data_IF_349806823007
#
_entry.id   IF_349806823007
#
_cell.length_a   1.000
_cell.length_b   1.000
_cell.length_c   1.000
_cell.angle_alpha   90.00
_cell.angle_beta   90.00
_cell.angle_gamma   90.00
#
_symmetry.space_group_name_H-M   'P 1'
#
loop_
_entity.id
_entity.type
_entity.pdbx_description
1 polymer ?
#
# COMPACT_ATOMS: atom_id res chain seq x y z
N UNK A 1 8.26 -20.74 -16.09
CA UNK A 1 9.41 -22.12 -15.57
C UNK A 1 8.49 -22.14 -13.95
N UNK A 2 8.10 -23.52 -13.80
CA UNK A 2 7.46 -23.70 -12.40
C UNK A 2 8.47 -23.69 -11.28
N UNK A 3 8.83 -23.31 -10.24
CA UNK A 3 9.27 -23.55 -9.16
C UNK A 3 8.87 -24.59 -8.75
N UNK A 4 9.64 -25.91 -8.31
CA UNK A 4 9.13 -27.12 -7.65
C UNK A 4 9.50 -26.06 -5.87
N UNK A 5 8.73 -26.10 -5.11
CA UNK A 5 9.30 -26.01 -3.82
C UNK A 5 10.65 -25.02 -3.17
N UNK A 6 9.67 -23.68 -2.90
CA UNK A 6 10.75 -22.54 -2.49
C UNK A 6 12.27 -23.11 -1.62
N UNK A 7 13.43 -21.61 -2.17
CA UNK A 7 14.82 -21.59 -1.42
C UNK A 7 14.46 -21.37 0.07
N UNK A 8 13.20 -21.28 0.74
CA UNK A 8 13.10 -20.63 1.71
C UNK A 8 12.58 -22.44 2.58
N UNK A 9 11.92 -23.05 1.81
CA UNK A 9 11.48 -24.38 2.80
C UNK A 9 12.70 -25.35 2.36
N UNK A 10 13.88 -25.27 1.45
CA UNK A 10 15.03 -25.75 1.42
C UNK A 10 15.88 -25.25 2.43
N UNK A 11 16.10 -24.62 3.00
CA UNK A 11 16.93 -23.60 3.77
C UNK A 11 16.45 -24.22 5.28
N UNK A 12 15.29 -24.35 5.79
CA UNK A 12 14.85 -24.51 6.72
C UNK A 12 14.56 -26.03 6.92
N UNK A 13 14.64 -27.09 6.01
CA UNK A 13 14.79 -28.28 5.89
C UNK A 13 16.08 -28.97 6.40
N UNK A 14 17.35 -28.18 6.32
CA UNK A 14 18.60 -27.94 6.88
C UNK A 14 18.77 -28.01 8.30
N UNK A 15 17.91 -26.90 8.85
CA UNK A 15 18.14 -26.50 10.16
C UNK A 15 17.39 -27.60 11.44
N UNK A 16 18.00 -27.28 12.58
CA UNK A 16 17.31 -28.04 13.70
C UNK A 16 16.02 -27.63 14.00
N UNK A 17 15.35 -28.76 13.94
CA UNK A 17 13.88 -27.83 14.26
C UNK A 17 12.55 -29.10 14.64
N UNK A 18 12.09 -28.34 15.59
CA UNK A 18 10.90 -29.02 16.27
C UNK A 18 10.01 -29.94 15.67
N UNK A 19 9.58 -31.24 16.31
CA UNK A 19 8.50 -31.55 15.12
C UNK A 19 6.96 -30.71 15.10
N UNK A 20 6.79 -30.22 15.96
CA UNK A 20 5.47 -28.91 15.56
C UNK A 20 5.82 -28.12 14.51
N UNK A 21 7.23 -27.58 14.42
CA UNK A 21 7.92 -26.43 13.51
C UNK A 21 7.70 -27.32 11.81
N UNK A 22 8.36 -28.55 11.72
CA UNK A 22 8.16 -29.35 10.89
C UNK A 22 6.95 -29.69 10.38
N UNK A 23 5.43 -30.29 11.02
CA UNK A 23 4.07 -29.69 10.79
C UNK A 23 3.65 -28.96 9.97
N UNK A 24 4.26 -27.70 10.53
CA UNK A 24 4.01 -26.35 10.01
C UNK A 24 4.29 -26.17 8.70
N UNK A 25 5.67 -26.77 8.08
CA UNK A 25 6.17 -26.32 6.79
C UNK A 25 5.78 -27.14 6.11
N UNK A 26 5.55 -28.18 6.59
CA UNK A 26 4.26 -29.17 5.47
C UNK A 26 2.60 -28.31 5.31
N UNK A 27 2.13 -27.30 5.77
CA UNK A 27 1.19 -26.94 5.23
C UNK A 27 1.77 -25.48 4.44
N UNK A 28 2.17 -25.45 3.56
CA UNK A 28 2.98 -23.79 2.86
C UNK A 28 3.04 -24.45 1.74
N UNK A 29 2.99 -25.73 0.64
CA UNK A 29 2.39 -25.35 -0.22
C UNK A 29 1.16 -26.21 -0.77
N UNK A 30 0.53 -26.61 0.32
CA UNK A 30 -1.10 -26.58 0.47
C UNK A 30 -1.82 -25.16 0.09
N UNK A 31 -1.08 -24.24 1.44
CA UNK A 31 -1.55 -23.07 0.99
C UNK A 31 -1.72 -22.08 -0.38
N UNK A 32 -0.45 -22.57 -1.29
CA UNK A 32 -0.26 -21.79 -2.65
C UNK A 32 -1.40 -22.37 -3.50
N UNK A 33 -1.70 -23.94 -3.47
CA UNK A 33 -2.84 -24.84 -4.09
C UNK A 33 -3.96 -23.85 -3.55
N UNK A 34 -4.65 -24.09 -2.47
CA UNK A 34 -5.79 -23.51 -1.98
C UNK A 34 -5.78 -22.18 -2.14
N UNK A 35 -4.75 -20.91 -2.35
CA UNK A 35 -4.89 -19.69 -2.89
C UNK A 35 -5.68 -19.76 -4.30
N UNK A 36 -4.43 -20.52 -5.36
CA UNK A 36 -4.60 -20.43 -6.80
C UNK A 36 -6.05 -21.13 -7.17
N UNK A 37 -6.62 -21.91 -6.29
CA UNK A 37 -8.02 -22.37 -7.03
C UNK A 37 -9.10 -21.86 -6.05
N UNK A 38 -8.66 -20.91 -5.23
CA UNK A 38 -9.63 -20.10 -4.37
C UNK A 38 -11.24 -19.36 -4.90
N UNK A 39 -11.13 -19.13 -6.37
CA UNK A 39 -12.18 -18.55 -6.56
C UNK A 39 -13.28 -19.99 -7.07
N UNK A 40 -12.98 -21.07 -7.57
CA UNK A 40 -13.42 -22.39 -7.64
C UNK A 40 -13.48 -22.99 -5.80
N UNK A 41 -12.79 -22.79 -5.45
CA UNK A 41 -12.90 -23.82 -3.93
C UNK A 41 -13.68 -22.37 -3.05
N UNK A 42 -13.63 -21.44 -3.07
CA UNK A 42 -14.35 -20.11 -1.99
C UNK A 42 -15.51 -19.78 -2.77
N UNK A 43 -16.76 -20.63 -3.33
CA UNK A 43 -17.96 -20.29 -4.09
C UNK A 43 -19.27 -20.42 -3.52
N UNK A 44 -19.90 -19.60 -3.57
CA UNK A 44 -21.34 -19.65 -2.69
C UNK A 44 -22.50 -21.20 -3.40
N UNK A 45 -21.86 -21.52 -4.37
CA UNK A 45 -22.90 -22.43 -5.04
C UNK A 45 -22.17 -24.62 -4.45
N UNK A 46 -21.13 -24.33 -3.81
CA UNK A 46 -20.06 -25.15 -3.19
C UNK A 46 -20.68 -25.72 -1.95
N UNK A 47 -20.38 -24.70 -0.87
CA UNK A 47 -21.02 -24.71 0.70
C UNK A 47 -22.35 -24.20 0.81
N UNK A 48 -22.85 -25.20 1.45
CA UNK A 48 -24.62 -24.69 1.89
C UNK A 48 -24.03 -24.83 3.57
N UNK A 49 -23.50 -22.85 3.93
CA UNK A 49 -23.26 -22.73 5.09
C UNK A 49 -23.58 -21.60 5.24
N UNK A 50 -23.18 -20.60 6.22
CA UNK A 50 -23.36 -19.54 6.61
C UNK A 50 -21.99 -18.89 6.20
N UNK A 51 -22.89 -17.72 5.24
CA UNK A 51 -21.36 -16.95 4.71
C UNK A 51 -20.85 -15.79 5.70
N UNK A 52 -19.27 -15.93 6.20
CA UNK A 52 -18.81 -15.06 6.95
C UNK A 52 -17.85 -13.84 6.00
N UNK A 53 -18.08 -12.57 6.42
CA UNK A 53 -16.74 -11.77 6.03
C UNK A 53 -15.77 -11.81 6.65
N UNK A 54 -14.77 -11.34 5.89
CA UNK A 54 -13.20 -11.31 6.49
C UNK A 54 -12.88 -10.01 7.23
N UNK A 55 -12.18 -10.16 8.37
CA UNK A 55 -12.03 -9.13 9.33
C UNK A 55 -11.41 -7.53 8.50
N UNK A 56 -12.01 -6.27 8.10
CA UNK A 56 -11.46 -5.55 6.81
C UNK A 56 -11.25 -5.70 5.49
N UNK A 57 -11.75 -6.64 5.69
CA UNK A 57 -12.09 -6.61 3.82
C UNK A 57 -13.36 -6.94 3.45
N UNK A 58 -13.74 -6.72 2.08
CA UNK A 58 -15.22 -7.34 1.27
C UNK A 58 -15.62 -8.70 0.74
N UNK A 59 -14.50 -9.51 1.37
CA UNK A 59 -14.05 -10.87 0.87
C UNK A 59 -15.09 -11.65 1.98
N UNK A 60 -16.40 -12.37 1.46
CA UNK A 60 -16.97 -13.86 1.50
C UNK A 60 -16.57 -15.15 1.90
N UNK A 61 -16.12 -15.57 2.94
CA UNK A 61 -15.91 -16.88 3.45
C UNK A 61 -17.19 -17.62 3.44
N UNK A 62 -17.21 -18.88 1.83
CA UNK A 62 -18.55 -19.89 2.48
C UNK A 62 -18.40 -20.72 2.78
N UNK A 63 -17.11 -21.43 3.22
CA UNK A 63 -16.78 -22.13 4.33
C UNK A 63 -15.70 -22.00 5.60
N UNK A 64 -15.66 -22.77 6.20
CA UNK A 64 -14.27 -22.88 7.04
C UNK A 64 -12.95 -23.50 6.48
N UNK A 65 -12.09 -22.77 6.02
CA UNK A 65 -11.26 -23.03 4.68
C UNK A 65 -9.67 -22.20 5.75
N UNK A 66 -9.40 -22.48 6.71
CA UNK A 66 -8.46 -22.29 7.29
C UNK A 66 -7.03 -21.84 6.50
N UNK A 67 -6.57 -22.66 5.47
CA UNK A 67 -5.47 -22.24 4.52
C UNK A 67 -5.98 -21.23 3.61
N UNK A 68 -6.84 -21.02 2.99
CA UNK A 68 -7.42 -19.77 2.50
C UNK A 68 -7.13 -18.54 3.13
N UNK A 69 -7.84 -18.44 4.29
CA UNK A 69 -8.33 -17.54 5.43
C UNK A 69 -6.66 -17.08 5.55
N UNK A 70 -5.69 -17.63 6.30
CA UNK A 70 -4.51 -17.61 6.10
C UNK A 70 -4.06 -16.57 5.29
N UNK A 71 -3.78 -17.07 3.82
CA UNK A 71 -3.81 -16.24 2.75
C UNK A 71 -4.08 -15.30 2.35
N UNK A 72 -5.32 -14.81 2.58
CA UNK A 72 -6.34 -13.67 2.24
C UNK A 72 -5.70 -12.66 3.61
N UNK A 73 -5.89 -13.00 4.40
CA UNK A 73 -5.41 -12.15 5.16
C UNK A 73 -4.04 -11.72 5.67
N UNK A 74 -3.08 -12.73 4.85
CA UNK A 74 -1.36 -11.97 4.41
C UNK A 74 -1.55 -11.11 3.33
N UNK A 75 -2.52 -11.22 2.15
CA UNK A 75 -2.29 -10.23 1.02
C UNK A 75 -3.06 -9.02 1.36
N UNK A 76 -4.02 -9.03 2.25
CA UNK A 76 -4.64 -7.60 2.35
C UNK A 76 -4.08 -7.25 3.94
N UNK A 77 -3.17 -7.39 4.57
CA UNK A 77 -2.74 -6.91 6.07
C UNK A 77 -2.00 -5.84 5.56
N UNK A 78 -2.48 -5.13 6.57
CA UNK A 78 -1.66 -2.86 6.92
C UNK A 78 -3.18 -2.62 6.02
N UNK A 79 -4.29 -2.77 6.19
CA UNK A 79 -5.10 -2.17 5.39
C UNK A 79 -5.20 -2.10 4.21
N UNK A 80 -4.56 -2.74 3.73
CA UNK A 80 -5.12 -2.79 2.01
C UNK A 80 -6.13 -2.78 1.21
N UNK A 81 -7.47 -3.28 1.76
CA UNK A 81 -8.89 -2.99 1.05
C UNK A 81 -8.41 -1.56 1.13
N UNK A 82 -8.59 -0.62 2.51
CA UNK A 82 -8.87 0.08 2.66
C UNK A 82 -8.24 1.57 1.97
N UNK A 83 -6.73 1.40 1.56
CA UNK A 83 -5.94 1.94 1.07
C UNK A 83 -6.13 1.96 -0.94
N UNK A 84 -6.35 0.84 -1.14
CA UNK A 84 -7.15 0.56 -2.47
C UNK A 84 -8.10 1.33 -2.94
N UNK A 85 -9.12 1.25 -2.09
CA UNK A 85 -10.47 2.25 -1.93
C UNK A 85 -10.29 3.75 -1.96
N UNK A 86 -9.33 4.39 -0.84
CA UNK A 86 -8.42 5.68 -0.64
C UNK A 86 -8.01 6.05 -2.30
N UNK A 87 -7.05 5.28 -2.55
CA UNK A 87 -6.25 5.67 -3.75
C UNK A 87 -6.69 5.68 -5.36
N UNK A 88 -7.76 5.12 -5.11
CA UNK A 88 -8.91 5.29 -6.46
C UNK A 88 -9.74 6.50 -6.46
N UNK A 89 -10.12 6.70 -5.17
CA UNK A 89 -10.92 7.76 -5.07
C UNK A 89 -10.43 9.18 -5.30
N UNK A 90 -8.96 8.78 -4.30
CA UNK A 90 -7.99 9.84 -4.61
C UNK A 90 -7.82 10.42 -5.71
N UNK A 91 -7.19 9.28 -6.88
CA UNK A 91 -7.00 9.07 -7.93
C UNK A 91 -8.35 9.60 -8.95
N UNK A 92 -9.48 9.31 -8.71
CA UNK A 92 -10.33 10.12 -9.83
C UNK A 92 -10.91 11.41 -9.51
N UNK A 93 -10.42 12.27 -8.37
CA UNK A 93 -10.48 13.13 -7.58
C UNK A 93 -9.69 14.28 -8.29
N UNK A 94 -8.31 13.54 -8.88
CA UNK A 94 -7.57 14.09 -9.48
C UNK A 94 -7.33 14.48 -10.56
N UNK A 95 -8.37 13.42 -10.96
CA UNK A 95 -8.81 13.15 -12.65
C UNK A 95 -9.68 14.29 -13.14
N UNK A 96 -10.43 14.82 -12.36
CA UNK A 96 -11.44 15.91 -12.71
C UNK A 96 -11.33 17.14 -12.10
N UNK A 97 -10.27 17.61 -11.17
CA UNK A 97 -9.50 18.92 -11.13
C UNK A 97 -9.00 18.68 -11.64
N UNK A 98 -8.12 18.10 -13.00
CA UNK A 98 -8.07 18.49 -14.23
C UNK A 98 -8.66 18.59 -15.48
N UNK A 99 -10.33 18.36 -15.24
CA UNK A 99 -11.14 18.26 -16.47
C UNK A 99 -12.41 19.51 -15.77
N UNK A 100 -12.17 19.89 -14.92
CA UNK A 100 -13.31 21.24 -14.48
C UNK A 100 -13.56 22.04 -15.65
N UNK A 101 -12.36 22.40 -16.25
CA UNK A 101 -13.77 23.72 -17.22
C UNK A 101 -14.59 23.24 -18.55
N UNK A 102 -13.45 21.60 -18.83
CA UNK A 102 -14.01 21.03 -19.66
C UNK A 102 -15.73 20.05 -19.31
N UNK A 103 -15.80 19.80 -17.93
CA UNK A 103 -17.01 19.36 -17.68
C UNK A 103 -17.86 20.48 -17.42
N UNK A 104 -17.64 21.84 -17.46
CA UNK A 104 -18.60 22.56 -16.07
C UNK A 104 -18.63 22.39 -15.26
N UNK A 105 -17.84 21.82 -14.49
CA UNK A 105 -17.81 21.57 -12.60
C UNK A 105 -16.89 22.72 -12.17
N UNK A 106 -17.95 23.51 -11.03
CA UNK A 106 -17.31 24.50 -10.54
C UNK A 106 -16.38 23.92 -9.13
N UNK A 107 -16.44 22.55 -8.82
CA UNK A 107 -15.87 22.35 -7.65
C UNK A 107 -15.78 20.68 -7.06
N UNK A 108 -14.73 20.17 -7.34
CA UNK A 108 -14.65 18.39 -7.01
C UNK A 108 -14.44 18.27 -5.35
N UNK A 109 -15.18 17.49 -4.59
CA UNK A 109 -15.43 17.82 -3.25
C UNK A 109 -14.99 15.73 -2.85
N UNK A 110 -14.19 16.00 -2.12
CA UNK A 110 -13.79 14.45 -1.99
C UNK A 110 -14.67 14.44 -0.47
N UNK A 111 -15.84 13.44 -0.23
CA UNK A 111 -16.68 13.40 0.89
C UNK A 111 -15.25 12.48 2.15
N UNK A 112 -15.68 13.15 3.25
CA UNK A 112 -15.04 12.48 4.63
C UNK A 112 -15.83 11.22 4.95
N UNK A 113 -15.50 10.09 4.24
CA UNK A 113 -15.87 8.74 4.30
C UNK A 113 -15.70 8.21 5.84
N UNK A 114 -16.49 7.10 6.37
CA UNK A 114 -16.51 6.34 7.53
C UNK A 114 -15.35 5.69 6.77
N UNK A 115 -14.13 5.02 7.86
CA UNK A 115 -12.98 4.05 7.70
C UNK A 115 -13.78 2.85 7.14
N UNK A 116 -14.50 2.21 7.75
CA UNK A 116 -15.18 1.16 7.57
C UNK A 116 -16.03 0.62 6.21
N UNK A 117 -16.37 2.03 5.37
CA UNK A 117 -17.67 2.29 4.39
C UNK A 117 -16.90 1.47 3.25
N UNK A 118 -15.21 0.93 3.01
CA UNK A 118 -14.89 0.93 1.58
C UNK A 118 -15.15 -1.29 1.84
N UNK A 119 -15.15 -1.43 2.85
CA UNK A 119 -15.74 -3.26 3.50
C UNK A 119 -16.92 -3.14 4.13
N UNK A 120 -18.31 -2.16 3.78
CA UNK A 120 -19.79 -2.46 4.30
C UNK A 120 -20.27 -2.42 2.88
N UNK A 121 -20.75 -3.79 2.58
CA UNK A 121 -21.61 -4.33 1.81
C UNK A 121 -22.87 -4.38 1.62
N UNK A 122 -23.27 -3.51 2.93
CA UNK A 122 -25.48 -3.62 2.68
C UNK A 122 -25.74 -2.26 3.04
N UNK A 123 -24.93 -0.72 3.09
CA UNK A 123 -25.15 0.33 2.44
C UNK A 123 -23.64 0.88 2.01
N UNK A 124 -24.02 1.92 1.83
CA UNK A 124 -22.85 3.00 1.07
C UNK A 124 -23.52 4.64 1.47
N UNK A 125 -22.42 5.22 0.93
CA UNK A 125 -22.72 6.68 0.58
C UNK A 125 -21.43 7.08 -0.10
N UNK A 126 -21.87 8.35 -0.69
CA UNK A 126 -21.09 8.83 -1.83
C UNK A 126 -19.65 9.09 -1.91
N UNK A 127 -18.75 9.42 -2.08
CA UNK A 127 -16.88 9.40 -2.06
C UNK A 127 -16.59 10.70 -2.63
N UNK A 128 -17.41 10.54 -3.79
CA UNK A 128 -17.00 12.21 -4.56
C UNK A 128 -18.36 12.80 -4.81
N UNK A 129 -18.29 13.98 -4.46
CA UNK A 129 -19.25 15.35 -5.01
C UNK A 129 -18.63 16.30 -5.96
N UNK A 130 -19.66 16.10 -7.42
CA UNK A 130 -19.24 17.34 -8.15
C UNK A 130 -20.33 18.31 -8.13
N UNK A 131 -19.84 19.83 -8.38
CA UNK A 131 -21.11 20.52 -7.98
C UNK A 131 -20.81 20.79 -10.06
N UNK A 132 -21.91 21.19 -10.32
CA UNK A 132 -22.14 21.93 -11.27
C UNK A 132 -21.79 23.72 -11.83
N UNK A 133 -21.22 23.97 -12.53
CA UNK A 133 -21.49 25.66 -12.70
C UNK A 133 -22.43 26.26 -13.04
N UNK A 134 -23.81 25.42 -13.22
CA UNK A 134 -24.91 25.61 -13.61
C UNK A 134 -26.07 25.01 -13.85
N UNK A 135 -25.72 23.66 -14.57
CA UNK A 135 -26.86 22.62 -15.22
C UNK A 135 -26.18 21.67 -15.74
N UNK A 136 -26.38 20.20 -15.15
CA UNK A 136 -25.98 19.18 -16.17
C UNK A 136 -27.55 18.47 -16.69
N UNK A 137 -27.73 18.23 -18.18
CA UNK A 137 -28.88 17.51 -18.74
C UNK A 137 -27.94 15.70 -18.24
N UNK A 138 -28.98 15.31 -17.74
CA UNK A 138 -28.65 14.16 -17.13
C UNK A 138 -28.96 12.84 -17.76
N UNK A 139 -28.36 11.82 -18.61
CA UNK A 139 -28.96 10.40 -19.26
C UNK A 139 -29.85 9.67 -18.11
N UNK A 140 -30.43 8.95 -18.51
CA UNK A 140 -31.43 7.58 -17.69
C UNK A 140 -30.10 6.96 -17.07
N UNK A 141 -30.08 5.92 -16.41
CA UNK A 141 -28.81 5.16 -15.95
C UNK A 141 -28.66 4.16 -17.21
N UNK A 142 -27.08 4.00 -17.10
CA UNK A 142 -26.71 3.12 -18.17
C UNK A 142 -25.65 2.39 -18.04
N UNK A 143 -24.66 1.47 -18.58
CA UNK A 143 -23.68 1.04 -18.13
C UNK A 143 -22.38 1.67 -18.87
N UNK A 144 -21.48 1.79 -17.99
CA UNK A 144 -19.86 2.56 -18.70
C UNK A 144 -19.70 2.22 -20.07
N UNK A 145 -20.11 0.87 -20.67
CA UNK A 145 -19.69 0.47 -22.23
C UNK A 145 -20.80 0.93 -22.88
N UNK A 146 -21.90 1.52 -22.50
CA UNK A 146 -23.15 1.88 -23.35
C UNK A 146 -23.07 3.14 -24.37
N UNK A 147 -22.99 3.29 -25.26
CA UNK A 147 -22.38 4.57 -26.42
C UNK A 147 -23.73 4.95 -26.69
N UNK A 148 -25.09 4.96 -26.56
CA UNK A 148 -26.08 5.76 -27.16
C UNK A 148 -26.71 6.14 -25.55
N UNK A 149 -26.69 7.20 -25.11
CA UNK A 149 -27.13 8.44 -23.77
C UNK A 149 -28.20 9.39 -24.75
N UNK A 150 -29.35 9.37 -23.69
CA UNK A 150 -30.24 10.15 -24.48
C UNK A 150 -30.17 11.31 -23.12
N UNK A 151 -29.92 12.25 -23.07
CA UNK A 151 -29.94 13.32 -22.14
C UNK A 151 -30.90 14.36 -22.02
N UNK A 152 -32.22 13.48 -21.47
CA UNK A 152 -33.42 14.27 -21.83
C UNK A 152 -33.78 14.00 -20.16
N UNK A 153 -33.54 13.06 -19.16
CA UNK A 153 -33.89 12.28 -17.84
C UNK A 153 -34.46 13.34 -16.93
N UNK A 154 -33.26 14.09 -16.93
CA UNK A 154 -33.67 14.94 -15.73
C UNK A 154 -32.35 16.32 -15.67
N UNK A 155 -32.22 17.48 -14.68
CA UNK A 155 -31.78 18.18 -14.64
C UNK A 155 -30.78 18.16 -13.87
N UNK A 156 -29.81 17.96 -13.01
CA UNK A 156 -29.00 18.41 -11.81
C UNK A 156 -27.82 19.17 -11.73
N UNK A 157 -27.43 19.83 -10.53
CA UNK A 157 -26.58 20.36 -10.11
C UNK A 157 -25.59 19.87 -9.30
N UNK A 158 -25.93 18.59 -8.71
CA UNK A 158 -24.91 17.76 -7.39
C UNK A 158 -24.69 16.27 -8.57
N UNK A 159 -23.64 15.52 -8.48
CA UNK A 159 -23.25 14.27 -9.30
C UNK A 159 -22.63 13.92 -7.89
N UNK A 160 -23.13 12.58 -7.23
CA UNK A 160 -22.19 11.80 -6.59
C UNK A 160 -21.35 10.80 -7.47
N UNK A 161 -20.34 10.23 -7.02
CA UNK A 161 -19.67 8.67 -7.49
C UNK A 161 -19.84 8.17 -6.14
N UNK A 162 -19.98 6.95 -6.38
CA UNK A 162 -19.98 5.65 -5.18
C UNK A 162 -18.57 5.12 -6.07
N UNK A 163 -17.41 4.68 -5.08
CA UNK A 163 -16.67 3.40 -5.66
C UNK A 163 -16.72 1.87 -4.89
N UNK A 164 -17.21 0.71 -5.51
CA UNK A 164 -17.18 -0.74 -5.21
C UNK A 164 -16.19 -0.99 -4.83
N UNK A 165 -15.55 -1.91 -4.11
CA UNK A 165 -15.32 -3.37 -4.25
C UNK A 165 -15.08 -4.10 -4.35
N UNK A 166 -15.00 -5.23 -4.78
CA UNK A 166 -15.19 -6.64 -4.84
C UNK A 166 -14.32 -7.54 -4.96
N UNK A 167 -14.42 -8.93 -4.41
CA UNK A 167 -13.65 -10.15 -4.56
C UNK A 167 -14.58 -11.30 -4.95
N UNK A 168 -14.65 -10.94 -6.34
CA UNK A 168 -15.33 -12.31 -7.08
C UNK A 168 -14.58 -13.95 -6.97
N UNK A 169 -15.98 -14.97 -7.32
CA UNK A 169 -15.94 -16.04 -6.95
C UNK A 169 -15.83 -16.59 -8.30
N UNK A 170 -15.88 -17.67 -8.59
CA UNK A 170 -16.03 -18.74 -10.19
C UNK A 170 -17.47 -18.08 -10.44
N UNK A 171 -18.09 -18.26 -9.52
CA UNK A 171 -19.71 -18.06 -10.06
C UNK A 171 -20.55 -16.97 -10.30
N UNK A 172 -19.67 -15.81 -9.66
CA UNK A 172 -20.21 -14.64 -9.98
C UNK A 172 -19.01 -13.50 -9.96
N UNK A 173 -17.97 -13.08 -11.06
CA UNK A 173 -17.47 -12.53 -11.59
C UNK A 173 -17.85 -11.10 -12.36
N UNK A 174 -19.41 -11.41 -13.13
CA UNK A 174 -19.64 -10.26 -14.20
C UNK A 174 -19.75 -8.93 -13.16
N UNK A 175 -19.17 -8.29 -13.60
CA UNK A 175 -18.91 -6.91 -12.97
C UNK A 175 -19.95 -6.05 -13.52
N UNK A 176 -20.52 -6.27 -14.18
CA UNK A 176 -21.45 -4.94 -14.66
C UNK A 176 -22.50 -5.35 -14.27
N UNK A 177 -23.23 -6.58 -13.67
CA UNK A 177 -24.20 -6.59 -13.20
C UNK A 177 -24.21 -6.81 -11.88
N UNK A 178 -22.89 -6.95 -11.28
CA UNK A 178 -23.17 -6.11 -9.71
C UNK A 178 -23.05 -4.94 -9.60
N UNK A 179 -22.35 -3.64 -10.99
CA UNK A 179 -22.75 -2.46 -10.40
C UNK A 179 -23.97 -1.89 -10.46
N UNK A 180 -25.04 -2.17 -11.44
CA UNK A 180 -25.99 -2.28 -11.44
C UNK A 180 -26.53 -2.98 -10.57
N UNK A 181 -26.73 -4.12 -9.94
CA UNK A 181 -27.54 -4.32 -8.61
C UNK A 181 -26.90 -3.56 -7.43
N UNK A 182 -25.96 -3.34 -6.92
CA UNK A 182 -25.83 -2.55 -6.19
C UNK A 182 -26.01 -0.98 -6.39
N UNK A 183 -26.34 -0.34 -7.52
CA UNK A 183 -26.51 0.84 -7.76
C UNK A 183 -28.08 1.11 -7.55
N UNK A 184 -28.89 -0.22 -7.69
CA UNK A 184 -30.40 0.18 -7.46
C UNK A 184 -30.88 -0.55 -6.21
N UNK A 185 -29.77 -1.39 -5.52
CA UNK A 185 -29.82 -1.56 -4.37
C UNK A 185 -29.79 -0.56 -3.53
N UNK A 186 -28.96 0.22 -3.67
CA UNK A 186 -28.45 1.85 -2.94
C UNK A 186 -28.96 3.08 -2.99
N UNK A 187 -30.01 2.78 -4.42
CA UNK A 187 -30.88 3.91 -4.49
C UNK A 187 -32.03 4.09 -4.38
N UNK A 188 -32.43 2.86 -3.95
CA UNK A 188 -34.15 2.46 -3.50
C UNK A 188 -34.04 2.31 -1.81
N UNK A 189 -33.29 2.13 -1.49
CA UNK A 189 -33.29 1.49 -0.12
C UNK A 189 -32.50 2.54 0.78
N UNK A 190 -33.36 2.68 1.86
CA UNK A 190 -33.25 4.11 2.89
C UNK A 190 -32.25 4.03 3.59
N UNK A 191 -31.43 2.67 4.00
CA UNK A 191 -29.97 2.67 4.64
C UNK A 191 -28.93 3.40 3.69
N UNK A 192 -29.10 3.47 2.39
CA UNK A 192 -27.58 4.18 2.10
C UNK A 192 -28.50 5.35 1.70
N UNK A 193 -27.49 6.58 1.66
CA UNK A 193 -28.44 8.10 1.51
C UNK A 193 -27.11 8.95 0.89
N UNK A 194 -27.03 9.47 -0.39
CA UNK A 194 -26.75 9.95 -1.68
C UNK A 194 -27.57 11.39 -1.57
N UNK A 195 -26.21 12.37 -1.92
CA UNK A 195 -26.33 13.73 -2.27
C UNK A 195 -27.49 14.36 -3.13
N UNK A 196 -27.81 13.50 -4.01
CA UNK A 196 -29.19 13.45 -5.17
C UNK A 196 -29.29 12.60 -5.63
N UNK A 197 -29.79 12.79 -6.57
CA UNK A 197 -30.94 11.20 -7.37
C UNK A 197 -29.82 10.93 -8.44
N UNK A 198 -28.95 11.60 -8.90
CA UNK A 198 -28.11 11.49 -9.88
C UNK A 198 -26.54 10.94 -9.62
N UNK A 199 -26.16 10.05 -9.69
CA UNK A 199 -25.09 10.46 -10.00
C UNK A 199 -24.52 8.27 -10.54
N UNK A 200 -23.54 8.00 -9.65
CA UNK A 200 -22.80 6.78 -11.02
C UNK A 200 -22.17 5.80 -9.39
N UNK A 201 -22.42 4.68 -9.56
CA UNK A 201 -21.16 3.32 -8.68
C UNK A 201 -20.32 2.97 -9.63
N UNK A 202 -19.08 3.28 -9.80
CA UNK A 202 -18.14 2.24 -10.11
C UNK A 202 -17.69 1.07 -9.20
N UNK A 203 -17.80 -0.10 -10.09
CA UNK A 203 -17.50 -1.26 -9.52
C UNK A 203 -16.30 -1.71 -9.78
N UNK A 204 -15.66 -2.29 -8.37
CA UNK A 204 -14.06 -2.80 -9.04
C UNK A 204 -13.85 -4.40 -8.86
N UNK A 205 -13.97 -5.52 -9.47
CA UNK A 205 -13.26 -6.47 -9.04
C UNK A 205 -11.93 -7.43 -8.79
N UNK A 206 -11.43 -7.11 -7.35
CA UNK A 206 -10.29 -7.20 -7.22
C UNK A 206 -9.32 -8.56 -7.22
N UNK A 207 -10.01 -9.53 -7.71
CA UNK A 207 -9.88 -11.21 -7.77
C UNK A 207 -9.70 -11.29 -9.50
N UNK A 208 -10.51 -10.53 -10.26
CA UNK A 208 -10.61 -10.85 -11.55
C UNK A 208 -9.90 -9.73 -12.35
N UNK A 209 -9.24 -8.24 -11.81
CA UNK A 209 -8.85 -7.30 -12.44
C UNK A 209 -9.76 -6.46 -12.88
N UNK A 210 -11.10 -6.72 -12.91
CA UNK A 210 -12.43 -6.40 -13.78
C UNK A 210 -13.32 -4.92 -13.01
N UNK A 211 -13.28 -4.11 -13.96
CA UNK A 211 -14.00 -3.25 -13.61
C UNK A 211 -15.19 -2.49 -14.63
N UNK A 212 -16.42 -1.94 -14.10
CA UNK A 212 -17.53 -1.32 -14.59
C UNK A 212 -17.93 -0.09 -14.00
N UNK A 213 -18.96 0.50 -14.41
CA UNK A 213 -19.79 1.39 -13.41
C UNK A 213 -21.18 1.10 -13.90
N UNK A 214 -22.55 1.57 -13.43
CA UNK A 214 -23.63 1.97 -13.59
C UNK A 214 -24.29 3.17 -12.85
N UNK A 215 -24.75 3.87 -13.66
CA UNK A 215 -25.23 5.27 -12.90
C UNK A 215 -26.07 6.04 -14.07
N UNK A 216 -26.20 7.52 -13.85
CA UNK A 216 -26.39 8.86 -14.73
C UNK A 216 -25.08 8.77 -15.30
N UNK A 217 -25.27 9.31 -16.78
CA UNK A 217 -24.45 9.86 -16.95
C UNK A 217 -24.73 11.50 -17.16
N UNK A 218 -23.37 11.93 -17.42
CA UNK A 218 -23.29 14.00 -18.13
C UNK A 218 -22.60 13.87 -18.94
N UNK A 219 -22.84 15.01 -19.92
CA UNK A 219 -22.07 14.95 -21.13
C UNK A 219 -20.72 14.91 -20.41
N UNK A 220 -19.67 14.87 -21.46
CA UNK A 220 -18.69 14.33 -21.24
C UNK A 220 -18.13 13.20 -19.98
N UNK A 221 -18.99 12.93 -19.24
CA UNK A 221 -18.40 12.02 -17.67
C UNK A 221 -18.21 10.36 -18.11
N UNK A 222 -18.47 9.98 -18.77
CA UNK A 222 -18.57 8.73 -19.31
C UNK A 222 -17.14 8.22 -20.27
N UNK A 223 -16.91 9.36 -21.26
CA UNK A 223 -15.58 9.05 -21.54
C UNK A 223 -14.49 9.20 -20.95
N UNK A 224 -14.41 10.53 -19.95
CA UNK A 224 -13.57 10.68 -18.77
C UNK A 224 -13.57 9.39 -18.31
N UNK A 225 -14.38 9.17 -17.50
CA UNK A 225 -13.83 8.25 -16.55
C UNK A 225 -13.92 6.26 -17.34
N UNK A 226 -14.21 5.91 -18.64
CA UNK A 226 -13.36 4.97 -19.69
C UNK A 226 -11.61 5.09 -19.46
N UNK A 227 -11.36 6.81 -19.73
CA UNK A 227 -10.19 6.68 -20.12
C UNK A 227 -9.04 6.31 -18.42
N UNK A 228 -10.16 7.30 -17.73
CA UNK A 228 -9.70 7.30 -16.18
C UNK A 228 -9.41 6.03 -15.45
N UNK A 229 -10.49 4.94 -16.02
CA UNK A 229 -10.69 3.88 -15.13
C UNK A 229 -9.28 2.99 -15.89
N UNK A 230 -9.19 2.85 -16.60
CA UNK A 230 -8.20 2.29 -17.75
C UNK A 230 -6.92 2.12 -17.39
N UNK A 231 -6.66 3.52 -17.12
CA UNK A 231 -4.98 4.01 -16.46
C UNK A 231 -4.87 4.06 -15.14
N UNK A 232 -6.11 4.00 -14.14
CA UNK A 232 -6.21 3.48 -12.82
C UNK A 232 -5.61 2.40 -12.63
N UNK A 233 -6.61 1.56 -13.25
CA UNK A 233 -6.34 -0.02 -13.36
C UNK A 233 -5.20 -0.89 -13.62
N UNK A 234 -4.39 0.35 -14.36
CA UNK A 234 -2.83 0.04 -15.06
C UNK A 234 -1.67 -0.09 -13.92
N UNK A 235 -2.31 1.70 -13.54
CA UNK A 235 -0.79 2.10 -12.86
C UNK A 235 -1.18 2.53 -11.37
N UNK A 236 -2.45 2.12 -10.98
CA UNK A 236 -2.34 2.71 -9.42
C UNK A 236 -1.30 1.47 -8.49
N UNK A 237 -0.43 2.37 -7.65
CA UNK A 237 0.41 2.01 -7.06
C UNK A 237 -0.56 0.75 -5.84
N UNK A 238 -1.52 1.37 -5.11
CA UNK A 238 -1.90 0.30 -4.27
C UNK A 238 -2.83 -1.22 -5.39
N UNK A 239 -3.39 -1.24 -5.71
CA UNK A 239 -3.49 -2.31 -6.96
C UNK A 239 -2.17 -3.04 -7.53
N UNK A 240 -1.11 -2.40 -7.82
CA UNK A 240 0.37 -2.97 -8.20
C UNK A 240 0.34 -3.74 -6.95
N UNK A 241 0.66 -3.18 -5.38
CA UNK A 241 0.73 -3.96 -4.03
C UNK A 241 -0.20 -5.52 -4.26
N UNK A 242 -1.35 -5.14 -4.30
CA UNK A 242 -2.18 -6.17 -3.96
C UNK A 242 -1.88 -7.41 -5.41
N UNK A 243 -1.32 -7.24 -6.70
CA UNK A 243 -1.10 -7.71 -7.56
C UNK A 243 0.70 -8.55 -7.07
N UNK A 244 1.40 -7.81 -6.68
CA UNK A 244 2.53 -8.07 -6.33
C UNK A 244 2.46 -9.23 -5.02
N UNK A 245 1.51 -9.03 -3.96
CA UNK A 245 1.83 -10.34 -2.67
C UNK A 245 0.62 -11.22 -3.16
N UNK A 246 0.11 -11.13 -4.31
CA UNK A 246 -0.88 -12.24 -5.08
C UNK A 246 0.04 -12.82 -5.51
N UNK A 247 1.13 -12.81 -6.52
CA UNK A 247 2.06 -13.42 -7.09
C UNK A 247 3.11 -13.88 -6.19
N UNK A 248 3.55 -13.26 -5.16
CA UNK A 248 4.33 -13.65 -4.09
C UNK A 248 3.30 -15.09 -3.11
N UNK A 249 1.96 -14.73 -3.07
CA UNK A 249 1.30 -15.63 -2.51
C UNK A 249 1.64 -17.16 -3.07
N UNK A 250 1.61 -16.65 -4.67
CA UNK A 250 1.07 -17.61 -5.40
C UNK A 250 2.48 -18.37 -5.93
N UNK A 251 3.47 -17.77 -5.43
CA UNK A 251 4.83 -17.67 -5.98
C UNK A 251 5.26 -17.86 -7.89
N UNK A 252 4.42 -17.05 -8.39
CA UNK A 252 5.00 -17.00 -9.72
C UNK A 252 5.70 -15.59 -9.82
N UNK A 253 6.79 -15.94 -10.91
CA UNK A 253 7.77 -15.13 -11.15
C UNK A 253 7.65 -14.87 -12.43
N UNK A 254 7.59 -13.67 -12.93
CA UNK A 254 7.59 -12.87 -14.13
C UNK A 254 9.33 -12.17 -14.28
N UNK A 255 9.65 -12.20 -15.71
CA UNK A 255 10.87 -11.54 -15.99
C UNK A 255 10.63 -9.78 -16.30
N UNK A 256 9.15 -9.17 -16.00
CA UNK A 256 9.19 -8.09 -16.09
C UNK A 256 10.36 -6.95 -15.70
N UNK A 257 10.69 -5.84 -16.46
CA UNK A 257 11.61 -5.06 -16.35
C UNK A 257 11.46 -4.06 -15.18
N UNK A 258 12.38 -4.91 -14.23
CA UNK A 258 11.62 -4.05 -12.87
C UNK A 258 12.75 -2.67 -13.13
N UNK A 259 12.79 -1.47 -12.08
CA UNK A 259 13.66 -0.79 -12.04
C UNK A 259 15.06 -0.95 -11.27
N UNK A 260 16.00 -0.89 -11.90
CA UNK A 260 17.35 -1.23 -12.03
C UNK A 260 17.61 -1.01 -10.18
N UNK A 261 18.20 -1.98 -9.59
CA UNK A 261 18.55 -1.66 -8.02
C UNK A 261 19.51 -0.81 -8.31
N UNK A 262 19.99 0.25 -7.30
CA UNK A 262 21.30 0.74 -7.20
C UNK A 262 22.57 -0.22 -7.23
N UNK A 263 23.63 0.10 -7.82
CA UNK A 263 24.83 -0.79 -8.48
C UNK A 263 25.58 0.20 -8.02
N UNK A 264 26.77 -0.50 -8.75
CA UNK A 264 28.54 0.19 -8.89
C UNK A 264 28.11 1.14 -10.42
N UNK A 265 27.33 0.59 -11.44
CA UNK A 265 27.03 1.57 -12.60
C UNK A 265 26.07 1.95 -12.83
N UNK A 266 25.13 2.39 -11.66
CA UNK A 266 24.03 3.65 -11.77
C UNK A 266 24.68 4.11 -10.24
N UNK A 267 25.81 4.65 -9.92
CA UNK A 267 26.24 4.78 -7.90
C UNK A 267 26.13 6.53 -8.79
N UNK A 268 26.36 7.06 -9.93
CA UNK A 268 26.49 8.30 -9.83
C UNK A 268 24.98 9.45 -9.84
N UNK A 269 24.02 8.64 -10.27
CA UNK A 269 22.60 9.13 -10.16
C UNK A 269 22.37 9.61 -8.75
N UNK A 270 23.09 9.18 -7.50
CA UNK A 270 22.72 9.54 -6.32
C UNK A 270 23.22 11.28 -6.08
N UNK A 271 23.92 11.73 -7.27
CA UNK A 271 23.94 13.14 -7.06
C UNK A 271 23.40 14.27 -7.99
N UNK A 272 22.05 13.94 -8.50
CA UNK A 272 21.70 14.62 -9.56
C UNK A 272 20.65 15.66 -8.83
N UNK A 273 20.29 16.54 -9.22
CA UNK A 273 19.54 17.63 -8.47
C UNK A 273 17.88 16.86 -7.94
N UNK A 274 17.56 15.55 -8.36
CA UNK A 274 16.74 14.85 -7.51
C UNK A 274 16.99 14.82 -5.57
N UNK A 275 15.99 14.84 -5.13
CA UNK A 275 16.15 14.34 -3.32
C UNK A 275 15.86 13.03 -2.91
N UNK A 276 17.71 12.69 -3.06
CA UNK A 276 17.46 10.78 -2.71
C UNK A 276 17.58 10.84 -1.15
N UNK A 277 16.99 9.74 -0.33
CA UNK A 277 17.20 9.13 0.67
C UNK A 277 17.73 8.39 0.69
N UNK A 278 18.72 7.71 1.64
CA UNK A 278 18.86 6.33 1.51
C UNK A 278 18.20 6.06 3.17
N UNK A 279 17.42 5.28 3.33
CA UNK A 279 16.88 4.39 4.67
C UNK A 279 17.79 3.08 4.81
N UNK A 280 17.95 2.96 6.11
CA UNK A 280 18.40 2.02 7.03
C UNK A 280 17.71 1.76 8.33
N UNK A 281 17.61 0.48 8.21
CA UNK A 281 16.73 0.25 9.62
C UNK A 281 17.48 -0.98 10.47
N UNK A 282 19.15 -0.79 9.85
CA UNK A 282 20.13 -2.27 10.89
C UNK A 282 19.80 -2.08 12.32
N UNK A 283 19.57 -1.11 12.64
CA UNK A 283 20.04 -0.34 14.07
C UNK A 283 18.29 -0.17 14.46
N UNK A 284 17.42 -0.11 14.09
CA UNK A 284 15.97 0.07 14.79
C UNK A 284 15.54 -0.60 16.13
N UNK A 285 16.02 -2.17 15.61
CA UNK A 285 15.32 -3.23 16.73
C UNK A 285 16.75 -3.60 16.94
N UNK A 286 17.58 -3.16 18.45
CA UNK A 286 18.47 -4.01 18.91
C UNK A 286 18.45 -4.38 20.21
N UNK A 287 19.24 -5.57 20.11
CA UNK A 287 18.78 -6.22 21.93
C UNK A 287 19.60 -6.30 22.72
N UNK A 288 19.87 -6.83 24.27
CA UNK A 288 20.69 -7.01 24.88
C UNK A 288 20.62 -8.66 25.45
N UNK A 289 21.31 -9.71 25.44
CA UNK A 289 21.04 -10.71 25.78
C UNK A 289 22.00 -10.92 27.42
N UNK A 290 20.90 -11.61 28.10
CA UNK A 290 21.44 -11.70 29.17
C UNK A 290 20.76 -13.18 29.43
N UNK A 291 20.91 -13.80 30.71
CA UNK A 291 21.18 -15.02 31.08
C UNK A 291 20.30 -14.88 32.34
N UNK A 292 19.00 -15.97 32.82
CA UNK A 292 18.08 -16.17 33.30
C UNK A 292 18.86 -16.93 34.55
N UNK A 293 18.12 -16.89 35.85
CA UNK A 293 18.08 -18.09 36.94
C UNK A 293 18.59 -19.08 36.19
N UNK A 294 17.33 -19.80 35.62
CA UNK A 294 16.92 -21.24 34.92
C UNK A 294 18.46 -21.46 33.97
N UNK A 295 19.31 -20.34 33.26
CA UNK A 295 20.40 -20.59 32.40
C UNK A 295 19.88 -20.48 31.08
N UNK A 296 18.84 -20.09 31.23
CA UNK A 296 17.97 -19.48 29.48
C UNK A 296 18.44 -18.54 29.21
N UNK A 297 19.01 -18.33 27.84
CA UNK A 297 19.40 -16.78 27.25
C UNK A 297 18.04 -16.16 27.43
N UNK A 298 18.25 -15.02 27.46
CA UNK A 298 16.92 -13.49 27.17
C UNK A 298 17.40 -12.80 26.53
N UNK A 299 16.38 -12.01 25.47
CA UNK A 299 16.85 -10.79 24.98
C UNK A 299 15.89 -9.58 25.71
N UNK A 300 16.36 -8.59 25.91
CA UNK A 300 15.86 -7.07 26.32
C UNK A 300 16.04 -6.02 25.49
N UNK A 301 15.17 -5.67 24.90
CA UNK A 301 15.46 -4.32 23.65
C UNK A 301 15.96 -3.42 24.43
N UNK A 302 17.07 -2.38 23.51
CA UNK A 302 17.67 -1.12 24.13
C UNK A 302 16.91 -0.12 22.91
N UNK A 303 17.48 0.98 23.24
CA UNK A 303 16.71 2.41 22.30
C UNK A 303 17.53 1.97 20.89
N UNK A 304 16.76 2.32 19.56
CA UNK A 304 17.58 1.74 18.22
C UNK A 304 16.91 3.18 17.49
N UNK A 305 17.29 3.63 16.51
CA UNK A 305 17.40 4.62 15.45
C UNK A 305 17.18 3.91 14.07
N UNK A 306 16.51 4.91 13.33
CA UNK A 306 16.38 5.11 12.02
C UNK A 306 17.28 6.01 11.76
N UNK A 307 18.13 5.44 10.50
CA UNK A 307 19.22 6.14 10.05
C UNK A 307 18.62 6.80 8.49
N UNK A 308 18.38 7.71 8.52
CA UNK A 308 17.79 8.34 7.11
C UNK A 308 18.56 9.49 6.26
N UNK A 309 19.68 8.77 5.10
CA UNK A 309 20.25 10.07 4.84
C UNK A 309 20.42 10.86 3.64
N UNK A 310 20.92 12.07 3.36
CA UNK A 310 20.81 12.59 1.79
C UNK A 310 21.87 12.89 1.53
N UNK A 311 22.78 11.91 0.57
CA UNK A 311 23.99 11.54 -0.07
C UNK A 311 24.51 12.90 -0.97
N UNK A 312 23.77 13.90 -0.88
CA UNK A 312 24.01 15.44 -1.69
C UNK A 312 24.39 16.51 -0.77
N UNK A 313 23.16 16.14 0.26
CA UNK A 313 23.68 17.50 1.41
C UNK A 313 24.28 17.37 2.16
N UNK A 314 24.38 16.51 2.62
CA UNK A 314 25.33 15.37 3.95
C UNK A 314 24.01 15.34 5.10
N UNK A 315 22.88 15.94 4.76
CA UNK A 315 21.63 15.76 5.97
C UNK A 315 21.25 14.33 6.29
N UNK A 316 21.20 14.30 7.84
CA UNK A 316 20.82 13.39 8.41
C UNK A 316 20.11 13.38 9.09
N UNK A 317 18.62 12.35 9.23
CA UNK A 317 17.34 12.97 9.89
C UNK A 317 18.15 11.16 10.91
N UNK A 318 17.97 11.23 11.71
CA UNK A 318 18.41 10.18 13.20
C UNK A 318 17.13 10.17 13.84
N UNK A 319 16.09 9.27 13.50
CA UNK A 319 15.02 9.08 14.21
C UNK A 319 15.42 8.10 15.18
N UNK A 320 15.20 8.58 16.82
CA UNK A 320 15.58 7.43 17.77
C UNK A 320 14.40 6.84 18.31
N UNK A 321 14.29 5.48 18.24
CA UNK A 321 12.92 4.75 18.80
C UNK A 321 13.57 3.88 20.06
N UNK A 322 12.08 4.87 21.05
CA UNK A 322 12.59 4.24 22.22
C UNK A 322 11.83 2.76 22.68
N UNK A 323 12.53 2.34 23.86
CA UNK A 323 12.05 0.94 23.92
C UNK A 323 10.93 1.01 24.16
N UNK A 324 10.18 2.40 24.97
CA UNK A 324 8.44 1.47 24.95
C UNK A 324 7.95 1.38 23.74
N UNK A 325 8.34 1.63 22.46
CA UNK A 325 7.48 1.38 21.28
C UNK A 325 7.31 -0.34 21.33
N UNK A 326 8.54 -1.36 21.91
CA UNK A 326 8.37 -2.57 21.95
C UNK A 326 7.39 -3.25 23.14
N UNK A 327 6.98 -2.20 24.27
CA UNK A 327 6.59 -2.44 25.05
C UNK A 327 5.02 -2.95 24.46
N UNK A 328 4.25 -4.89 25.16
CA UNK A 328 3.38 -5.69 24.72
C UNK A 328 3.54 -5.56 23.71
N UNK A 329 4.38 -5.96 22.81
CA UNK A 329 4.42 -6.17 21.23
C UNK A 329 5.05 -7.38 20.87
N UNK A 330 4.52 -8.63 20.14
CA UNK A 330 5.25 -9.64 19.74
C UNK A 330 5.82 -9.51 18.28
N UNK A 331 6.75 -10.59 17.82
CA UNK A 331 7.47 -10.56 16.67
C UNK A 331 7.75 -9.09 16.16
N UNK A 332 8.96 -8.96 16.94
CA UNK A 332 9.55 -7.24 17.18
C UNK A 332 10.46 -6.68 15.94
N UNK A 333 11.10 -8.45 15.53
CA UNK A 333 11.63 -8.14 14.04
C UNK A 333 10.94 -7.55 12.62
N UNK A 334 9.55 -8.10 12.88
CA UNK A 334 8.70 -7.39 11.68
C UNK A 334 8.21 -6.57 12.12
N UNK A 335 7.93 -6.05 13.20
CA UNK A 335 7.64 -4.74 13.56
C UNK A 335 8.30 -3.56 13.48
N UNK A 336 9.46 -3.77 13.50
CA UNK A 336 10.62 -2.47 13.15
C UNK A 336 10.84 -2.03 12.31
N UNK A 337 10.30 -2.99 10.97
CA UNK A 337 10.10 -2.74 9.76
C UNK A 337 9.15 -1.74 9.27
N UNK A 338 7.88 -2.62 10.03
CA UNK A 338 6.88 -1.63 9.79
C UNK A 338 6.45 -0.15 10.37
N UNK A 339 7.03 0.08 11.89
CA UNK A 339 7.63 0.90 12.37
C UNK A 339 8.55 2.36 12.01
N UNK A 340 9.85 1.53 10.82
CA UNK A 340 10.47 1.92 10.28
C UNK A 340 9.64 2.96 8.96
N UNK A 341 9.09 2.13 8.42
CA UNK A 341 8.25 2.67 7.39
C UNK A 341 7.03 3.68 7.72
N UNK A 342 6.24 3.37 8.90
CA UNK A 342 5.61 4.54 9.49
C UNK A 342 5.85 5.90 9.63
N UNK A 343 7.28 5.80 10.05
CA UNK A 343 8.55 7.12 10.87
C UNK A 343 8.57 8.13 9.69
N UNK A 344 8.96 6.88 8.47
CA UNK A 344 9.87 7.96 7.41
C UNK A 344 8.75 8.20 6.16
N UNK A 345 7.32 7.79 6.72
CA UNK A 345 6.39 8.32 5.94
C UNK A 345 5.82 9.83 7.13
N UNK A 346 6.11 9.60 8.05
CA UNK A 346 5.43 10.65 8.67
C UNK A 346 6.65 11.49 8.48
N UNK A 347 7.43 11.42 8.59
CA UNK A 347 8.95 11.91 8.42
C UNK A 347 7.99 13.45 6.65
N UNK A 348 7.65 12.47 5.55
CA UNK A 348 7.92 12.85 4.33
C UNK A 348 6.39 13.61 4.50
N UNK A 349 5.39 13.56 5.70
CA UNK A 349 4.29 14.20 5.55
C UNK A 349 3.90 15.62 6.30
N UNK A 350 5.66 15.73 7.32
CA UNK A 350 5.55 16.63 8.14
C UNK A 350 7.14 17.60 7.09
N UNK A 351 7.39 17.57 6.28
CA UNK A 351 7.74 18.04 5.26
C UNK A 351 6.98 18.78 3.74
N UNK A 352 7.42 20.07 3.49
CA UNK A 352 6.89 20.89 2.39
C UNK A 352 6.77 19.82 1.34
N UNK A 353 6.26 20.00 0.12
CA UNK A 353 6.20 19.24 -1.09
C UNK A 353 7.26 19.72 -1.84
N UNK A 354 8.24 20.69 -1.78
CA UNK A 354 9.62 21.22 -2.33
C UNK A 354 11.04 20.25 -1.89
N UNK A 355 10.58 19.74 -0.52
CA UNK A 355 12.03 18.82 -0.06
C UNK A 355 11.67 17.87 0.24
N UNK A 356 10.39 17.24 -0.21
CA UNK A 356 10.18 15.79 -0.48
C UNK A 356 10.84 15.11 -0.84
N UNK A 357 11.35 13.73 -0.65
CA UNK A 357 12.54 12.68 -2.04
C UNK A 357 11.04 12.42 -2.82
N UNK A 358 12.14 12.77 -4.02
CA UNK A 358 11.84 11.43 -5.29
C UNK A 358 12.42 10.92 -5.55
N UNK A 359 13.15 10.11 -4.19
CA UNK A 359 13.84 8.74 -4.85
C UNK A 359 14.23 8.38 -3.40
N UNK A 360 14.07 6.96 -2.63
CA UNK A 360 13.96 6.27 -1.44
C UNK A 360 14.72 5.41 -1.88
N UNK A 361 16.03 5.02 -1.34
CA UNK A 361 16.83 3.62 -1.63
C UNK A 361 16.85 2.96 -0.16
N UNK A 362 16.82 1.95 -0.39
CA UNK A 362 16.75 0.87 1.00
C UNK A 362 18.19 0.41 0.79
N UNK A 363 18.44 0.63 2.17
CA UNK A 363 20.06 -0.74 2.61
C UNK A 363 19.14 -2.45 2.70
N UNK A 364 17.86 -2.77 3.06
CA UNK A 364 17.65 -4.38 3.25
C UNK A 364 16.18 -3.89 2.23
N UNK A 365 16.51 -5.19 1.86
CA UNK A 365 15.37 -5.76 0.88
C UNK A 365 13.94 -5.50 1.47
N UNK A 366 14.06 -6.07 2.78
CA UNK A 366 12.99 -6.04 3.77
C UNK A 366 12.24 -4.98 3.99
N UNK A 367 12.65 -3.81 3.64
CA UNK A 367 12.15 -2.33 3.80
C UNK A 367 11.26 -2.13 2.35
N UNK A 368 11.67 -2.91 1.44
CA UNK A 368 10.38 -2.33 -0.06
C UNK A 368 9.00 -2.12 0.62
N UNK A 369 8.43 -3.83 1.09
CA UNK A 369 7.58 -4.07 0.62
C UNK A 369 6.54 -3.41 1.99
N UNK A 370 7.01 -2.78 3.37
CA UNK A 370 6.51 -1.82 4.40
C UNK A 370 6.16 -0.51 3.87
N UNK A 371 7.64 -0.16 3.01
CA UNK A 371 7.47 1.96 2.06
C UNK A 371 6.40 1.76 0.90
N UNK A 372 6.53 0.41 0.13
CA UNK A 372 5.28 0.43 -1.27
C UNK A 372 4.13 0.98 0.06
N UNK A 373 4.12 0.55 1.05
CA UNK A 373 2.28 0.88 1.79
C UNK A 373 1.99 1.45 2.14
N UNK A 374 3.38 2.30 2.99
CA UNK A 374 3.25 3.46 3.75
C UNK A 374 3.45 4.97 3.06
N UNK A 375 3.65 4.46 1.68
CA UNK A 375 3.69 5.60 0.98
C UNK A 375 2.75 5.79 -0.15
N UNK A 376 1.91 4.93 -0.19
CA UNK A 376 0.68 5.37 -1.42
C UNK A 376 -0.04 6.32 -1.04
N UNK A 377 -0.10 7.34 -0.37
CA UNK A 377 -0.20 8.74 -0.25
C UNK A 377 0.62 8.87 -0.90
N UNK A 378 1.86 9.15 -1.33
CA UNK A 378 2.80 9.99 -2.60
C UNK A 378 3.65 8.87 -3.71
N UNK A 379 2.33 8.79 -4.81
CA UNK A 379 2.98 8.18 -6.00
C UNK A 379 3.58 8.43 -6.57
N UNK A 380 4.17 9.90 -6.53
CA UNK A 380 5.69 10.36 -7.40
C UNK A 380 7.37 9.96 -6.40
N UNK A 381 6.74 9.03 -5.23
CA UNK A 381 7.91 8.81 -4.64
C UNK A 381 8.41 7.54 -5.30
N UNK A 382 10.16 7.09 -5.80
CA UNK A 382 10.53 5.62 -6.47
C UNK A 382 11.05 5.19 -4.87
N UNK A 383 10.68 4.24 -4.74
CA UNK A 383 11.21 3.07 -3.96
C UNK A 383 12.47 1.90 -4.31
N UNK A 384 13.47 2.36 -4.39
CA UNK A 384 14.83 1.15 -5.08
C UNK A 384 15.65 0.63 -4.13
N UNK A 385 15.43 -0.77 -3.97
CA UNK A 385 17.01 -1.38 -3.59
C UNK A 385 18.29 -1.24 -3.49
N UNK A 386 19.18 -1.55 -3.08
CA UNK A 386 20.81 -1.17 -2.92
C UNK A 386 20.96 -2.82 -3.25
N UNK A 387 21.82 -2.95 -3.87
CA UNK A 387 23.06 -4.21 -4.05
C UNK A 387 24.27 -3.65 -3.19
N UNK A 388 24.55 -2.83 -3.18
CA UNK A 388 26.00 -2.24 -2.71
C UNK A 388 25.31 -2.26 -1.08
N UNK A 389 26.56 -2.63 -0.19
CA UNK A 389 26.22 -2.52 1.31
C UNK A 389 27.14 -1.63 1.54
N UNK A 390 26.31 -0.67 1.80
CA UNK A 390 26.96 0.91 2.94
C UNK A 390 27.14 0.36 4.18
N UNK A 391 28.15 0.96 4.69
CA UNK A 391 28.29 0.89 6.10
C UNK A 391 27.64 1.49 6.91
N UNK A 392 26.29 1.80 6.69
CA UNK A 392 25.85 3.25 7.37
C UNK A 392 25.67 2.78 8.97
N UNK A 393 25.35 1.82 9.64
CA UNK A 393 25.49 0.79 11.17
C UNK A 393 26.65 1.50 11.53
N UNK A 394 27.68 1.45 11.05
CA UNK A 394 29.21 1.62 11.85
C UNK A 394 29.16 3.29 11.89
N UNK A 395 28.07 4.30 11.26
CA UNK A 395 28.14 5.93 11.92
C UNK A 395 27.29 5.67 12.97
N UNK A 396 26.57 4.69 13.95
CA UNK A 396 26.03 4.96 14.79
C UNK A 396 26.71 4.58 16.71
N UNK A 397 28.46 3.40 16.09
CA UNK A 397 29.57 3.65 17.06
C UNK A 397 30.24 4.66 17.00
N UNK A 398 29.83 6.01 16.73
CA UNK A 398 30.73 6.97 17.13
C UNK A 398 29.61 7.82 18.56
N UNK A 399 30.43 7.76 19.52
CA UNK A 399 30.59 8.19 20.73
C UNK A 399 29.41 9.28 20.49
N UNK A 400 29.26 10.26 20.22
CA UNK A 400 28.17 10.78 19.60
C UNK A 400 27.16 10.60 19.84
N UNK A 401 27.08 9.79 18.24
CA UNK A 401 25.81 9.19 18.16
C UNK A 401 25.00 7.87 19.31
N UNK A 402 25.90 7.07 19.76
CA UNK A 402 25.91 5.66 20.37
C UNK A 402 25.55 6.38 21.90
N UNK A 403 26.22 7.50 22.78
CA UNK A 403 25.30 8.20 24.25
C UNK A 403 24.31 8.76 23.56
N UNK A 404 23.82 9.69 22.66
CA UNK A 404 22.70 9.86 22.20
C UNK A 404 21.27 8.85 22.43
N UNK A 405 21.32 7.78 21.33
CA UNK A 405 20.84 6.56 21.08
C UNK A 405 20.11 6.20 22.51
N UNK A 406 21.58 6.04 23.58
CA UNK A 406 21.37 5.23 24.72
C UNK A 406 20.98 6.31 26.12
N UNK A 407 20.69 7.52 25.64
CA UNK A 407 20.83 8.20 27.06
C UNK A 407 19.32 8.44 26.56
N UNK A 408 18.78 8.94 25.26
CA UNK A 408 17.49 9.14 25.61
C UNK A 408 15.96 8.53 25.96
N UNK A 409 15.78 9.39 26.65
CA UNK A 409 14.24 8.89 27.08
C UNK A 409 12.74 8.67 26.50
N UNK A 410 12.90 9.39 25.49
CA UNK A 410 11.54 9.30 24.60
C UNK A 410 12.37 9.22 23.15
N UNK A 411 11.46 8.94 22.35
CA UNK A 411 11.45 8.81 21.05
C UNK A 411 11.67 10.43 20.13
N UNK A 412 12.98 10.71 19.67
CA UNK A 412 12.46 12.38 18.79
C UNK A 412 14.00 11.92 17.77
N UNK A 413 13.20 13.07 16.86
CA UNK A 413 14.15 13.47 15.52
C UNK A 413 15.11 14.18 15.65
N UNK A 414 16.38 13.70 15.34
CA UNK A 414 17.60 14.52 15.51
C UNK A 414 18.15 14.84 14.12
N UNK A 415 18.47 16.17 13.87
CA UNK A 415 18.84 16.36 12.34
C UNK A 415 20.38 16.57 13.06
N UNK A 416 21.26 16.00 11.52
CA UNK A 416 23.11 16.13 11.92
C UNK A 416 23.19 16.45 10.11
N UNK A 417 24.10 17.09 9.83
CA UNK A 417 25.28 16.64 8.73
C UNK A 417 26.40 16.23 8.86
N UNK A 418 26.16 15.25 8.02
CA UNK A 418 27.62 14.43 8.08
C UNK A 418 28.93 14.63 7.62
N UNK A 419 28.66 16.16 6.53
CA UNK A 419 29.98 16.66 5.72
C UNK A 419 30.28 17.74 6.33
N UNK A 420 29.89 17.90 7.95
CA UNK A 420 30.26 18.91 8.55
C UNK A 420 30.35 20.18 7.42
N UNK A 421 31.29 20.93 7.31
CA UNK A 421 31.66 22.18 5.97
C UNK A 421 32.93 21.94 4.79
N UNK A 422 32.36 20.47 4.52
CA UNK A 422 32.93 19.56 3.32
C UNK A 422 32.95 20.21 2.01
N UNK A 423 31.20 20.63 1.57
CA UNK A 423 30.66 21.02 1.05
C UNK A 423 31.24 22.72 0.42
N UNK A 424 31.93 23.17 1.10
CA UNK A 424 32.40 24.02 0.70
C UNK A 424 33.67 24.22 0.01
N UNK A 425 34.58 23.18 0.05
CA UNK A 425 35.63 22.56 -0.83
C UNK A 425 35.69 21.73 -1.62
N UNK A 426 34.98 20.38 -1.48
CA UNK A 426 34.92 19.11 -2.10
C UNK A 426 33.02 18.94 -2.32
N UNK A 427 33.16 18.34 -3.97
CA UNK A 427 31.94 18.20 -4.37
C UNK A 427 31.19 17.12 -3.55
N UNK A 428 29.76 17.24 -3.64
CA UNK A 428 28.87 15.93 -2.50
C UNK A 428 29.37 14.54 -3.20
N UNK A 429 29.87 14.57 -3.93
CA UNK A 429 30.59 12.98 -5.04
C UNK A 429 31.67 12.66 -3.49
N UNK A 430 32.73 13.76 -4.20
CA UNK A 430 33.84 13.40 -3.31
C UNK A 430 33.35 13.59 -1.36
N UNK A 431 32.57 14.19 -1.01
CA UNK A 431 32.37 14.29 0.39
C UNK A 431 31.72 13.05 1.10
N UNK A 432 30.55 12.00 -0.10
CA UNK A 432 30.06 11.39 0.20
C UNK A 432 30.80 9.60 0.17
N UNK A 433 31.58 9.81 -0.80
CA UNK A 433 33.19 8.83 -1.00
C UNK A 433 33.75 8.66 0.29
N UNK A 434 34.39 9.94 0.51
CA UNK A 434 34.85 10.35 1.93
C UNK A 434 34.29 9.60 3.15
N UNK A 435 32.76 9.71 3.27
CA UNK A 435 32.26 9.28 4.53
C UNK A 435 32.44 7.79 4.33
N UNK A 436 32.44 6.82 3.28
CA UNK A 436 32.22 5.90 2.76
C UNK A 436 33.19 4.52 3.35
N UNK A 437 34.41 5.30 3.17
CA UNK A 437 35.99 5.14 3.75
C UNK A 437 35.87 4.91 4.63
#
# INVERSE_FOLDING_TARGET
MREKASGFEESMKWKKLTNAQRSGLNQIPNRRFTLWWSPTINRANVYVGFQVQLDLTGIFMHGKIPTLKISLIQIFRAHLWQKIHESIVMDLCQVFDQELDALEIETVQKETIHPRKSYKMNSSCADILLFASYKWNVSRPSLLADSKDVMDSTTTQKYWIDIQLRWGDYDSHDIERYARAKFLDYTTDNMSIYPSPTGVLIAIDLAYNLHSAYGNWFPGSKPLIQQAMAKIMKANPALYVLRERIRKGLQLYSSEPTEPYLSSQNYGELFSNQIIWFVDDTNVYRVTIHKTFEGNLTTKPINGAIFIFNTRTGQLFLKIIHTSVWAGQKRLGQLAKWKTAEEVAALIRSLPVEEQPKQIIVTRKGMLDPLEVHLLDFPNIVIKGSELQLPFQACLKVEKFGDLILKATEPQMVLFNLYDDWLKTISSYTAFSRITV
#
